data_IF_379648663434
#
_entry.id   IF_379648663434
#
_cell.length_a   1.000
_cell.length_b   1.000
_cell.length_c   1.000
_cell.angle_alpha   90.00
_cell.angle_beta   90.00
_cell.angle_gamma   90.00
#
_symmetry.space_group_name_H-M   'P 1'
#
loop_
_entity.id
_entity.type
_entity.pdbx_description
1 polymer ?
#
# COMPACT_ATOMS: atom_id res chain seq x y z
N UNK A 1 -35.76 -5.89 52.12
CA UNK A 1 -35.75 -6.44 50.84
C UNK A 1 -35.41 -5.27 49.84
N UNK A 2 -34.44 -5.51 49.31
CA UNK A 2 -33.58 -4.55 48.27
C UNK A 2 -34.30 -4.10 47.11
N UNK A 3 -34.18 -2.79 46.94
CA UNK A 3 -34.47 -2.31 45.71
C UNK A 3 -33.57 -1.92 45.10
N UNK A 4 -33.63 -2.87 43.80
CA UNK A 4 -32.43 -3.03 42.76
C UNK A 4 -32.42 -2.01 42.06
N UNK A 5 -31.55 -0.78 42.22
CA UNK A 5 -31.35 0.12 41.42
C UNK A 5 -30.40 -0.18 40.07
N UNK A 6 -31.52 -0.67 38.89
CA UNK A 6 -31.24 -0.69 37.92
C UNK A 6 -30.42 0.25 37.48
N UNK A 7 -28.94 0.42 37.27
CA UNK A 7 -28.13 1.31 37.29
C UNK A 7 -27.99 1.03 35.08
N UNK A 8 -28.90 1.51 34.49
CA UNK A 8 -28.58 1.50 33.07
C UNK A 8 -27.77 2.93 32.66
N UNK A 9 -26.89 2.89 32.57
CA UNK A 9 -26.23 3.64 32.19
C UNK A 9 -24.97 2.88 31.35
N UNK A 10 -25.23 2.38 30.23
CA UNK A 10 -24.49 1.66 28.98
C UNK A 10 -24.93 3.47 28.25
N UNK A 11 -23.63 4.45 28.78
CA UNK A 11 -23.02 4.98 28.07
C UNK A 11 -22.34 4.76 26.95
N UNK A 12 -22.84 4.46 26.01
CA UNK A 12 -22.22 3.81 24.50
C UNK A 12 -21.16 5.54 24.05
N UNK A 13 -20.71 6.37 24.87
CA UNK A 13 -19.67 7.16 24.71
C UNK A 13 -19.16 7.23 22.82
N UNK A 14 -19.70 6.98 22.11
CA UNK A 14 -19.62 7.40 20.40
C UNK A 14 -18.39 8.01 20.14
N UNK A 15 -16.89 8.07 20.23
CA UNK A 15 -16.27 8.48 20.20
C UNK A 15 -15.92 9.52 19.01
N UNK A 16 -17.20 10.55 19.13
CA UNK A 16 -17.31 11.50 18.21
C UNK A 16 -16.10 12.71 17.81
N UNK A 17 -15.12 12.22 18.90
CA UNK A 17 -13.74 12.99 18.28
C UNK A 17 -12.70 12.22 17.32
N UNK A 18 -13.08 10.84 17.48
CA UNK A 18 -12.28 9.56 16.44
C UNK A 18 -13.11 9.71 14.86
N UNK A 19 -14.38 9.95 14.81
CA UNK A 19 -15.34 9.73 14.08
C UNK A 19 -15.38 11.36 13.09
N UNK A 20 -15.13 12.30 13.94
CA UNK A 20 -14.28 13.88 13.34
C UNK A 20 -13.47 13.91 12.49
N UNK A 21 -12.12 13.31 13.04
CA UNK A 21 -10.77 13.20 12.69
C UNK A 21 -10.81 11.95 11.75
N UNK A 22 -11.86 10.78 11.58
CA UNK A 22 -11.94 10.34 10.27
C UNK A 22 -12.99 11.05 9.30
N UNK A 23 -13.90 11.88 9.50
CA UNK A 23 -14.55 12.46 8.04
C UNK A 23 -13.56 13.67 8.10
N UNK A 24 -13.02 14.51 9.09
CA UNK A 24 -11.76 15.36 8.32
C UNK A 24 -10.78 14.76 7.46
N UNK A 25 -10.20 13.65 7.57
CA UNK A 25 -9.20 13.14 6.91
C UNK A 25 -10.15 12.56 5.99
N UNK A 26 -11.14 12.08 5.38
CA UNK A 26 -11.81 11.67 3.75
C UNK A 26 -12.18 13.24 3.35
N UNK A 27 -12.72 13.83 3.90
CA UNK A 27 -12.96 15.55 3.47
C UNK A 27 -11.92 16.19 2.72
N UNK A 28 -10.38 15.91 3.73
CA UNK A 28 -9.22 16.58 3.29
C UNK A 28 -9.11 15.62 2.01
N UNK A 29 -8.98 14.44 1.70
CA UNK A 29 -8.76 13.29 0.69
C UNK A 29 -9.07 13.55 -0.48
N UNK A 30 -10.73 14.32 0.10
CA UNK A 30 -11.49 14.37 -1.04
C UNK A 30 -11.11 16.05 -1.93
N UNK A 31 -11.18 16.98 -1.18
CA UNK A 31 -10.39 17.69 -1.51
C UNK A 31 -9.07 17.89 -2.47
N UNK A 32 -7.90 17.08 -2.17
CA UNK A 32 -6.54 16.91 -2.63
C UNK A 32 -7.16 16.24 -4.09
N UNK A 33 -7.95 15.56 -4.25
CA UNK A 33 -8.70 14.68 -4.87
C UNK A 33 -9.24 15.99 -5.86
N UNK A 34 -9.92 16.45 -5.93
CA UNK A 34 -10.86 18.05 -6.51
C UNK A 34 -9.61 18.61 -6.92
N UNK A 35 -8.71 19.15 -6.26
CA UNK A 35 -7.43 19.71 -6.67
C UNK A 35 -6.55 19.28 -8.10
N UNK A 36 -6.28 18.17 -7.60
CA UNK A 36 -5.45 17.46 -8.66
C UNK A 36 -6.28 17.54 -10.19
N UNK A 37 -7.96 17.10 -10.05
CA UNK A 37 -9.03 16.79 -11.33
C UNK A 37 -9.02 18.52 -11.76
N UNK A 38 -8.77 19.24 -10.87
CA UNK A 38 -8.58 20.57 -11.27
C UNK A 38 -7.85 20.98 -12.27
N UNK A 39 -6.65 20.41 -11.68
CA UNK A 39 -5.63 20.89 -12.42
C UNK A 39 -4.95 19.65 -13.26
N UNK A 40 -5.59 19.31 -13.82
CA UNK A 40 -5.30 17.89 -15.00
C UNK A 40 -6.33 18.94 -15.83
N UNK A 41 -8.03 18.91 -15.25
CA UNK A 41 -8.31 20.21 -16.56
C UNK A 41 -8.21 21.11 -17.26
N UNK A 42 -7.57 21.96 -16.47
CA UNK A 42 -6.65 23.29 -16.36
C UNK A 42 -5.35 22.69 -17.48
N UNK A 43 -4.76 21.52 -17.63
CA UNK A 43 -3.72 21.11 -18.37
C UNK A 43 -4.21 20.94 -19.80
N UNK A 44 -5.21 19.75 -19.76
CA UNK A 44 -6.10 19.82 -21.08
C UNK A 44 -6.81 21.11 -21.73
N UNK A 45 -7.37 21.85 -21.21
CA UNK A 45 -8.07 22.72 -21.87
C UNK A 45 -6.66 23.88 -22.41
N UNK A 46 -5.61 23.48 -21.47
CA UNK A 46 -4.25 24.82 -22.39
C UNK A 46 -3.91 23.79 -23.30
N UNK A 47 -4.02 22.33 -23.13
CA UNK A 47 -3.77 21.70 -24.68
C UNK A 47 -4.04 21.86 -25.80
N UNK A 48 -5.65 22.22 -25.50
CA UNK A 48 -6.60 21.93 -26.41
C UNK A 48 -6.52 23.24 -27.33
N UNK A 49 -6.47 24.55 -26.63
CA UNK A 49 -6.19 26.16 -26.88
C UNK A 49 -4.57 26.31 -27.93
N UNK A 50 -3.33 25.49 -27.13
CA UNK A 50 -2.48 25.73 -27.91
C UNK A 50 -2.62 24.93 -29.58
N UNK A 51 -3.33 23.75 -29.54
CA UNK A 51 -4.33 22.83 -30.99
C UNK A 51 -4.86 23.34 -31.75
N UNK A 52 -5.51 24.36 -31.62
CA UNK A 52 -6.46 25.03 -31.73
C UNK A 52 -5.42 26.64 -32.83
N UNK A 53 -5.04 27.26 -32.04
CA UNK A 53 -4.06 27.89 -31.98
C UNK A 53 -2.82 27.55 -33.31
N UNK A 54 -2.65 26.20 -33.62
CA UNK A 54 -1.78 25.69 -34.77
C UNK A 54 -2.36 25.17 -35.65
N UNK A 55 -3.92 24.76 -35.41
CA UNK A 55 -5.08 24.65 -36.36
C UNK A 55 -5.34 25.87 -37.52
N UNK A 56 -5.45 26.82 -36.02
CA UNK A 56 -5.53 28.83 -36.86
C UNK A 56 -4.43 29.06 -37.65
N UNK A 57 -3.30 28.86 -37.33
CA UNK A 57 -1.80 29.01 -38.09
C UNK A 57 -1.73 28.25 -39.45
N UNK A 58 -2.04 26.96 -39.26
CA UNK A 58 -2.15 26.40 -40.65
C UNK A 58 -2.83 26.68 -41.38
N UNK A 59 -4.05 27.21 -41.03
CA UNK A 59 -5.09 26.95 -42.11
C UNK A 59 -4.79 28.90 -42.88
N UNK A 60 -4.16 29.34 -41.97
CA UNK A 60 -4.05 30.72 -42.53
C UNK A 60 -2.79 30.67 -43.12
N UNK A 61 -1.60 29.69 -43.09
CA UNK A 61 -0.58 30.00 -43.81
C UNK A 61 -0.68 29.03 -44.96
N UNK A 62 -1.69 28.10 -45.30
CA UNK A 62 -1.92 27.59 -46.36
C UNK A 62 -3.02 28.46 -47.31
N UNK A 63 -3.93 29.14 -46.83
CA UNK A 63 -4.59 30.21 -47.62
C UNK A 63 -3.66 31.22 -47.92
N UNK A 64 -3.00 31.91 -47.03
CA UNK A 64 -2.22 33.04 -47.78
C UNK A 64 -0.85 32.96 -48.26
N UNK A 65 -0.28 32.12 -48.20
CA UNK A 65 1.06 31.60 -48.58
C UNK A 65 1.93 32.46 -47.93
N UNK A 66 2.15 32.99 -46.78
CA UNK A 66 3.16 34.00 -46.22
C UNK A 66 3.91 33.24 -45.27
N UNK A 67 4.95 33.32 -45.47
CA UNK A 67 6.46 32.67 -44.93
C UNK A 67 6.39 32.70 -43.98
N UNK A 68 5.27 33.87 -43.14
CA UNK A 68 6.01 34.11 -41.52
C UNK A 68 4.82 33.37 -40.99
N UNK A 69 3.69 33.55 -41.39
CA UNK A 69 2.69 32.20 -40.96
C UNK A 69 2.85 30.98 -41.06
N UNK A 70 3.76 30.78 -41.66
CA UNK A 70 4.26 29.29 -41.79
C UNK A 70 5.54 29.35 -40.70
N UNK A 71 6.10 29.81 -41.04
CA UNK A 71 7.39 29.68 -39.52
C UNK A 71 6.37 30.36 -38.12
N UNK A 72 5.35 30.61 -38.05
CA UNK A 72 4.78 30.74 -36.34
C UNK A 72 3.65 29.44 -36.13
N UNK A 73 3.44 29.19 -37.46
CA UNK A 73 3.23 27.30 -37.12
C UNK A 73 3.82 26.31 -37.11
N UNK A 74 5.42 26.93 -37.39
CA UNK A 74 6.15 25.70 -37.12
C UNK A 74 6.61 25.70 -35.73
N UNK A 75 7.19 26.93 -35.74
CA UNK A 75 7.44 27.43 -34.07
C UNK A 75 6.29 26.89 -32.94
N UNK A 76 4.64 26.57 -33.07
CA UNK A 76 3.97 26.40 -32.52
C UNK A 76 3.53 24.75 -32.32
N UNK A 77 4.23 24.23 -33.24
CA UNK A 77 4.37 22.79 -33.68
C UNK A 77 5.67 22.14 -32.66
N UNK A 78 6.48 22.72 -32.75
CA UNK A 78 7.63 22.33 -31.98
C UNK A 78 7.24 22.31 -30.95
N UNK A 79 6.95 23.66 -30.36
CA UNK A 79 6.41 23.41 -28.69
C UNK A 79 5.83 22.73 -28.43
N UNK A 80 4.74 22.46 -28.96
CA UNK A 80 3.71 21.11 -28.95
C UNK A 80 4.45 19.79 -28.82
N UNK A 81 5.53 19.63 -29.65
CA UNK A 81 6.18 18.83 -30.05
C UNK A 81 6.99 18.51 -28.44
N UNK A 82 7.76 19.40 -27.90
CA UNK A 82 8.52 19.45 -27.05
C UNK A 82 7.73 19.15 -25.35
N UNK A 83 6.41 19.42 -25.36
CA UNK A 83 5.56 19.53 -24.43
C UNK A 83 4.98 17.72 -24.28
N UNK A 84 4.72 17.37 -25.57
CA UNK A 84 4.76 15.66 -25.83
C UNK A 84 5.92 15.12 -25.42
N UNK A 85 6.63 15.24 -25.73
CA UNK A 85 8.13 15.02 -24.89
C UNK A 85 8.57 14.87 -23.78
N UNK A 86 8.24 15.99 -23.22
CA UNK A 86 8.01 15.81 -21.90
C UNK A 86 7.19 15.36 -21.34
N UNK A 87 5.78 15.33 -21.18
CA UNK A 87 4.44 14.47 -20.83
C UNK A 87 4.83 12.95 -20.78
N UNK A 88 5.29 12.62 -22.13
CA UNK A 88 5.43 11.52 -22.80
C UNK A 88 6.74 10.78 -21.37
N UNK A 89 7.36 11.62 -21.03
CA UNK A 89 8.17 11.44 -20.00
C UNK A 89 8.44 11.07 -18.64
N UNK A 90 7.03 12.29 -17.92
CA UNK A 90 6.55 12.66 -16.81
C UNK A 90 5.51 11.18 -16.56
N UNK A 91 4.88 10.98 -17.69
CA UNK A 91 3.77 9.53 -17.58
C UNK A 91 4.19 8.63 -17.65
N UNK A 92 5.44 7.95 -18.54
CA UNK A 92 6.47 7.30 -18.18
C UNK A 92 7.23 6.93 -16.72
N UNK A 93 7.52 7.62 -16.53
CA UNK A 93 7.92 7.88 -14.99
C UNK A 93 6.88 7.29 -14.28
N UNK A 94 5.66 8.59 -13.71
CA UNK A 94 4.60 7.96 -12.87
C UNK A 94 3.93 6.62 -13.29
N UNK A 95 4.03 6.13 -14.43
CA UNK A 95 3.46 4.15 -14.25
C UNK A 95 4.80 3.67 -13.47
N UNK A 96 6.13 3.76 -14.13
CA UNK A 96 7.23 3.07 -13.43
C UNK A 96 6.82 2.93 -11.80
N UNK A 97 6.49 4.60 -11.45
CA UNK A 97 6.86 4.44 -10.43
C UNK A 97 5.68 4.32 -9.31
N UNK A 98 4.18 4.06 -9.69
CA UNK A 98 3.17 3.50 -8.84
C UNK A 98 3.76 1.95 -9.19
N UNK A 99 3.80 1.37 -10.15
CA UNK A 99 4.57 0.11 -10.24
C UNK A 99 5.14 -0.33 -9.53
N UNK A 100 5.90 0.53 -9.12
CA UNK A 100 7.00 0.14 -8.11
C UNK A 100 6.80 0.28 -6.51
N UNK A 101 5.94 0.72 -5.96
CA UNK A 101 5.13 1.49 -5.08
C UNK A 101 3.98 -0.03 -4.96
N UNK A 102 3.23 -0.57 -5.91
CA UNK A 102 2.82 -1.54 -5.74
C UNK A 102 3.10 -3.01 -5.61
N UNK A 103 4.61 -3.11 -5.96
CA UNK A 103 5.33 -4.32 -6.02
C UNK A 103 6.00 -4.57 -4.39
N UNK A 104 6.01 -3.46 -3.79
CA UNK A 104 6.68 -2.82 -2.66
C UNK A 104 5.69 -3.08 -1.29
N UNK A 105 4.29 -2.71 -1.76
CA UNK A 105 3.03 -2.44 -0.76
C UNK A 105 3.28 -1.46 0.21
N UNK A 106 3.98 -0.13 -0.88
CA UNK A 106 4.01 1.03 0.05
C UNK A 106 3.04 2.39 -0.58
N UNK A 107 2.89 3.36 0.40
CA UNK A 107 2.06 4.40 -0.12
C UNK A 107 3.23 5.65 -0.30
N UNK A 108 2.87 6.15 -1.49
CA UNK A 108 3.83 7.56 -1.65
C UNK A 108 3.44 8.61 -0.48
N UNK A 109 2.23 8.60 -0.22
CA UNK A 109 1.85 9.68 0.60
C UNK A 109 1.77 9.75 1.72
N UNK A 110 2.18 8.25 2.28
CA UNK A 110 2.24 8.24 3.66
C UNK A 110 3.67 7.74 4.29
N UNK A 111 4.29 6.85 3.34
CA UNK A 111 5.33 6.19 3.92
C UNK A 111 6.50 7.30 3.89
N UNK A 112 7.11 7.21 5.22
CA UNK A 112 8.66 8.11 5.47
C UNK A 112 9.78 7.65 4.69
N UNK A 113 10.09 6.50 4.13
CA UNK A 113 11.02 6.42 3.69
C UNK A 113 11.03 6.99 2.46
N UNK A 114 10.01 7.58 1.56
CA UNK A 114 9.93 8.09 0.53
C UNK A 114 9.84 9.63 0.52
N UNK A 115 10.26 10.32 1.69
CA UNK A 115 10.17 11.66 2.07
C UNK A 115 11.06 12.30 1.29
N UNK A 116 12.47 11.94 0.81
CA UNK A 116 13.25 12.84 0.03
C UNK A 116 13.30 12.39 -1.13
N UNK A 117 12.70 11.25 -1.91
CA UNK A 117 12.10 11.25 -3.16
C UNK A 117 10.95 12.14 -3.35
N UNK A 118 9.73 12.24 -2.49
CA UNK A 118 8.73 13.27 -2.76
C UNK A 118 9.13 14.51 -2.72
N UNK A 119 10.20 14.89 -1.87
CA UNK A 119 11.13 16.20 -2.07
C UNK A 119 11.58 16.48 -3.15
N UNK A 120 12.41 15.63 -3.91
CA UNK A 120 13.24 16.18 -4.90
C UNK A 120 11.74 16.11 -6.18
N UNK A 121 10.58 15.17 -6.26
CA UNK A 121 9.38 15.36 -7.00
C UNK A 121 8.98 16.54 -6.93
N UNK A 122 9.22 17.01 -5.98
CA UNK A 122 8.26 17.99 -5.69
C UNK A 122 9.24 19.85 -6.04
N UNK A 123 10.51 19.46 -6.10
CA UNK A 123 11.17 19.93 -6.74
C UNK A 123 11.65 20.25 -8.11
N UNK A 124 11.41 19.19 -9.06
CA UNK A 124 11.29 18.54 -10.78
C UNK A 124 10.10 19.35 -10.65
N UNK A 125 8.95 19.33 -10.02
CA UNK A 125 7.56 19.79 -10.62
C UNK A 125 7.07 21.93 -10.30
N UNK A 126 8.33 21.83 -9.82
CA UNK A 126 8.73 23.48 -9.23
C UNK A 126 9.60 23.71 -10.92
N UNK A 127 10.72 23.51 -11.35
CA UNK A 127 11.41 23.79 -11.39
C UNK A 127 11.34 22.89 -13.49
N UNK A 128 10.73 22.44 -13.93
CA UNK A 128 9.96 21.85 -14.92
C UNK A 128 11.97 20.98 -15.18
N UNK A 129 12.55 20.62 -14.15
CA UNK A 129 13.40 19.47 -14.65
C UNK A 129 13.73 18.20 -14.76
N UNK A 130 13.03 17.69 -15.49
CA UNK A 130 12.34 16.34 -15.99
C UNK A 130 13.30 15.16 -16.02
N UNK A 131 15.52 16.22 -16.42
CA UNK A 131 16.00 14.98 -16.10
C UNK A 131 16.32 14.18 -15.01
N UNK A 132 15.91 14.84 -13.81
CA UNK A 132 16.09 14.84 -12.35
C UNK A 132 14.75 13.72 -11.91
N UNK A 133 13.95 13.36 -12.78
CA UNK A 133 12.97 12.58 -12.76
C UNK A 133 13.73 10.89 -12.14
N UNK A 134 15.14 10.70 -13.11
CA UNK A 134 15.92 9.53 -12.89
C UNK A 134 16.53 8.82 -11.74
N UNK A 135 16.40 10.38 -11.02
CA UNK A 135 17.11 10.58 -9.32
C UNK A 135 16.12 10.03 -8.12
N UNK A 136 14.77 10.68 -8.75
CA UNK A 136 13.69 10.26 -8.12
C UNK A 136 13.48 8.83 -7.52
N UNK A 137 13.11 8.31 -9.43
CA UNK A 137 13.24 6.83 -9.22
C UNK A 137 14.47 6.17 -8.65
N UNK A 138 15.29 6.58 -8.46
CA UNK A 138 16.96 6.04 -7.74
C UNK A 138 16.25 5.85 -6.17
N UNK A 139 16.06 7.11 -5.97
CA UNK A 139 15.70 7.24 -4.14
C UNK A 139 14.65 6.42 -3.82
N UNK A 140 13.75 6.46 -4.40
CA UNK A 140 12.38 5.46 -4.40
C UNK A 140 13.10 3.71 -4.60
N UNK A 141 13.41 3.41 -5.18
CA UNK A 141 14.01 2.32 -5.81
C UNK A 141 15.05 2.08 -4.46
N UNK A 142 15.71 2.69 -3.97
CA UNK A 142 16.95 2.71 -2.39
C UNK A 142 15.96 2.53 -1.24
N UNK A 143 15.25 3.56 -1.16
CA UNK A 143 14.36 3.46 0.13
C UNK A 143 13.42 2.45 -0.01
N UNK A 144 12.85 1.92 -0.72
CA UNK A 144 11.77 0.63 -0.85
C UNK A 144 12.78 -0.50 -0.13
N UNK A 145 13.80 -1.21 -1.11
CA UNK A 145 15.43 -1.97 -1.27
C UNK A 145 16.08 -1.84 -0.05
N UNK A 146 15.71 -0.97 0.76
CA UNK A 146 17.17 -0.68 1.53
C UNK A 146 16.10 -1.35 2.99
N UNK A 147 14.74 -1.85 2.74
CA UNK A 147 13.81 -1.78 3.86
C UNK A 147 13.76 -3.89 3.90
N UNK A 148 14.61 -4.31 2.78
CA UNK A 148 14.52 -5.81 2.65
C UNK A 148 15.63 -6.45 3.96
N UNK A 149 15.52 -5.45 4.85
CA UNK A 149 15.91 -6.40 6.13
C UNK A 149 15.08 -7.67 6.92
N UNK A 150 13.87 -8.07 5.99
CA UNK A 150 13.29 -8.80 5.99
C UNK A 150 13.91 -9.70 6.58
N UNK A 151 15.09 -10.64 6.62
CA UNK A 151 15.61 -11.34 7.17
C UNK A 151 15.78 -11.21 8.76
N UNK A 152 15.18 -10.16 9.25
CA UNK A 152 14.90 -9.32 10.71
C UNK A 152 13.56 -10.22 11.12
N UNK A 153 13.00 -10.53 10.68
CA UNK A 153 11.65 -10.83 11.34
C UNK A 153 11.26 -12.00 11.07
N UNK A 154 11.76 -12.78 10.10
CA UNK A 154 12.02 -15.15 10.43
C UNK A 154 12.81 -14.89 11.58
N UNK A 155 14.21 -13.55 12.14
CA UNK A 155 14.72 -14.58 12.76
C UNK A 155 13.99 -14.11 14.07
N UNK A 156 13.37 -13.24 14.13
CA UNK A 156 12.53 -12.49 15.28
C UNK A 156 11.59 -13.21 15.76
N UNK A 157 10.83 -14.17 14.89
CA UNK A 157 10.11 -14.93 15.11
C UNK A 157 10.99 -16.12 15.58
N UNK A 158 11.44 -16.30 15.23
CA UNK A 158 12.16 -17.54 15.62
C UNK A 158 13.32 -17.30 16.82
N UNK A 159 13.49 -16.26 17.34
CA UNK A 159 14.00 -15.79 18.94
C UNK A 159 13.03 -16.13 20.00
N UNK A 160 11.57 -15.34 19.12
CA UNK A 160 10.33 -15.31 20.08
C UNK A 160 9.65 -16.81 20.04
N UNK A 161 10.01 -17.81 19.47
CA UNK A 161 9.59 -19.34 19.50
C UNK A 161 10.58 -19.67 20.11
N UNK A 162 11.46 -19.73 20.34
CA UNK A 162 12.90 -19.85 21.11
C UNK A 162 12.97 -19.51 22.47
N UNK A 163 12.79 -18.22 22.66
CA UNK A 163 12.23 -17.60 23.76
C UNK A 163 11.31 -18.42 24.34
N UNK A 164 9.82 -18.45 23.78
CA UNK A 164 8.91 -18.66 24.39
C UNK A 164 9.07 -20.65 25.02
N UNK A 165 9.67 -20.99 24.15
CA UNK A 165 10.64 -22.87 24.71
C UNK A 165 11.03 -22.54 25.98
N UNK A 166 11.83 -21.10 26.24
CA UNK A 166 12.97 -21.46 27.58
C UNK A 166 12.36 -20.86 28.52
N UNK A 167 10.65 -19.62 28.16
CA UNK A 167 10.58 -19.28 29.53
C UNK A 167 8.89 -20.81 29.77
N UNK A 168 8.71 -20.84 28.90
CA UNK A 168 7.71 -22.04 29.29
C UNK A 168 8.45 -23.42 29.14
N UNK A 169 9.32 -23.50 29.66
CA UNK A 169 10.60 -24.81 29.77
C UNK A 169 9.53 -25.56 31.22
N UNK A 170 8.38 -26.66 30.60
CA UNK A 170 7.75 -27.67 31.07
C UNK A 170 8.37 -28.75 30.39
N UNK A 171 9.67 -28.98 31.10
CA UNK A 171 10.37 -30.48 30.68
C UNK A 171 9.91 -31.79 30.86
N UNK A 172 9.05 -32.06 29.85
CA UNK A 172 7.60 -33.29 29.85
C UNK A 172 8.57 -34.24 30.12
N UNK A 173 9.04 -34.57 31.29
CA UNK A 173 10.09 -35.31 31.57
C UNK A 173 8.75 -36.54 31.94
N UNK A 174 8.88 -37.41 31.12
CA UNK A 174 8.09 -38.57 31.24
C UNK A 174 8.03 -39.83 32.04
N UNK A 175 7.22 -39.59 32.96
CA UNK A 175 6.77 -40.22 34.60
C UNK A 175 5.91 -41.37 33.49
N UNK A 176 6.33 -42.23 32.96
CA UNK A 176 5.75 -43.61 33.09
C UNK A 176 5.19 -44.10 34.48
N UNK A 177 3.80 -44.21 34.26
CA UNK A 177 3.02 -45.11 34.93
C UNK A 177 2.29 -46.04 34.52
N UNK A 178 1.38 -47.26 34.32
CA UNK A 178 0.71 -47.84 34.25
C UNK A 178 0.28 -48.36 32.98
N UNK A 179 0.24 -49.78 32.41
CA UNK A 179 0.16 -50.31 31.26
C UNK A 179 -1.11 -49.98 30.62
N UNK A 180 -1.15 -49.62 29.70
CA UNK A 180 -2.50 -49.44 28.55
C UNK A 180 -1.97 -48.72 27.50
N UNK A 181 -2.25 -48.87 26.08
CA UNK A 181 -1.64 -48.49 24.76
C UNK A 181 -1.87 -46.94 24.34
N UNK A 182 -0.77 -46.30 24.71
CA UNK A 182 -0.95 -44.99 24.97
C UNK A 182 -0.94 -43.98 23.47
N UNK A 183 -1.95 -43.28 23.41
CA UNK A 183 -1.64 -42.16 22.34
C UNK A 183 -0.95 -40.93 23.17
N UNK A 184 0.02 -40.34 22.24
CA UNK A 184 1.17 -39.37 22.75
C UNK A 184 0.49 -37.86 21.52
N UNK A 185 0.80 -36.80 21.76
CA UNK A 185 0.12 -35.99 21.26
C UNK A 185 0.65 -35.90 20.08
N UNK A 186 2.27 -36.64 19.99
CA UNK A 186 2.75 -36.36 18.28
C UNK A 186 1.90 -37.62 17.50
N UNK A 187 1.22 -38.57 18.34
CA UNK A 187 0.22 -39.74 17.43
C UNK A 187 -1.06 -38.83 16.68
N UNK A 188 -1.81 -38.37 18.03
CA UNK A 188 -2.61 -37.10 17.10
C UNK A 188 -2.25 -36.16 16.33
N UNK A 189 -1.05 -35.42 15.93
CA UNK A 189 -0.74 -34.91 15.12
C UNK A 189 -0.37 -35.32 13.86
N UNK A 190 0.11 -36.88 13.86
CA UNK A 190 0.52 -37.80 13.04
C UNK A 190 -1.19 -38.57 12.23
N UNK A 191 -2.38 -38.40 12.83
CA UNK A 191 -3.53 -39.52 12.40
C UNK A 191 -4.41 -38.53 11.12
N UNK A 192 -3.81 -39.08 10.21
CA UNK A 192 -4.76 -38.87 8.86
C UNK A 192 -6.87 -38.67 9.18
N UNK A 193 -6.79 -37.37 9.06
CA UNK A 193 -8.52 -37.17 9.12
C UNK A 193 -9.29 -37.71 8.20
N UNK A 194 -8.74 -38.01 7.04
CA UNK A 194 -9.57 -38.77 5.74
C UNK A 194 -9.67 -39.98 6.23
N UNK A 195 -8.64 -40.72 6.90
CA UNK A 195 -9.01 -42.06 7.08
C UNK A 195 -9.89 -42.59 8.42
N UNK A 196 -9.95 -41.77 9.02
CA UNK A 196 -10.64 -41.84 10.81
C UNK A 196 -11.81 -41.13 10.82
N UNK A 197 -12.37 -40.36 9.46
CA UNK A 197 -13.19 -40.14 9.94
C UNK A 197 -14.12 -38.94 10.68
N UNK A 198 -14.96 -38.11 10.94
CA UNK A 198 -15.29 -36.93 11.77
C UNK A 198 -15.55 -37.58 13.57
N UNK A 199 -16.26 -38.97 13.14
CA UNK A 199 -16.42 -39.80 14.49
C UNK A 199 -15.49 -40.22 14.94
N UNK A 200 -14.78 -41.10 14.16
CA UNK A 200 -13.06 -41.53 14.68
C UNK A 200 -12.38 -40.19 15.44
N UNK A 201 -12.44 -38.73 14.68
CA UNK A 201 -11.58 -37.98 15.55
C UNK A 201 -12.24 -37.78 17.09
N UNK A 202 -13.88 -37.70 16.94
CA UNK A 202 -14.33 -37.19 18.04
C UNK A 202 -14.23 -38.22 19.09
N UNK A 203 -13.84 -39.39 19.29
CA UNK A 203 -13.29 -40.35 20.04
C UNK A 203 -12.28 -40.37 20.58
N UNK A 204 -10.79 -39.99 19.54
CA UNK A 204 -9.85 -39.94 20.14
C UNK A 204 -9.16 -38.63 21.24
N UNK A 205 -10.51 -37.28 20.47
CA UNK A 205 -10.38 -35.81 21.26
C UNK A 205 -10.88 -36.29 22.64
N UNK A 206 -11.91 -37.10 23.00
CA UNK A 206 -12.58 -36.90 24.04
C UNK A 206 -11.99 -38.04 24.87
N UNK A 207 -11.03 -38.86 24.00
CA UNK A 207 -10.31 -39.75 25.26
C UNK A 207 -9.10 -38.78 25.58
N UNK A 208 -8.41 -38.16 24.58
CA UNK A 208 -7.52 -37.30 24.87
C UNK A 208 -8.08 -36.43 26.55
N UNK A 209 -8.84 -35.83 25.94
CA UNK A 209 -9.70 -35.06 26.97
C UNK A 209 -10.25 -35.70 28.38
N UNK A 210 -10.36 -36.37 28.49
CA UNK A 210 -10.50 -37.47 29.62
C UNK A 210 -8.93 -38.01 30.33
N UNK A 211 -8.09 -37.87 29.77
CA UNK A 211 -6.73 -38.19 30.29
C UNK A 211 -6.34 -36.38 30.69
N UNK A 212 -6.41 -35.37 30.48
CA UNK A 212 -5.99 -34.21 30.84
C UNK A 212 -6.70 -33.99 32.42
N UNK A 213 -8.21 -34.23 32.76
CA UNK A 213 -8.93 -34.01 33.94
C UNK A 213 -8.57 -35.44 34.78
N UNK A 214 -7.80 -35.86 34.46
CA UNK A 214 -7.31 -36.91 36.14
C UNK A 214 -5.92 -36.64 35.74
#
# INVERSE_FOLDING_TARGET
MADEIVDTQQGSDTDWEGEYKKLQRKLNRQQNKSKDTTQRMAEIESGQRRTEQLLEAVLEAATSGDENLTAKALSIRQELESQRSSDSTAARFESELNQYLDDNDADWGSDDRLSEARRLLEEVNRTGDISRLSEVKRLTQEALSSSEETGDIDNRIQDAILKDRQDHGRVDTGTSVGGGQRFTRNDVANLDPIKLGVRGMREVLDKVYDQMQS
#
